data_IF_368076961051
#
_entry.id   IF_368076961051
#
_cell.length_a   1.000
_cell.length_b   1.000
_cell.length_c   1.000
_cell.angle_alpha   90.00
_cell.angle_beta   90.00
_cell.angle_gamma   90.00
#
_symmetry.space_group_name_H-M   'P 1'
#
loop_
_entity.id
_entity.type
_entity.pdbx_description
1 polymer ?
#
# COMPACT_ATOMS: atom_id res chain seq x y z
N UNK A 1 9.90 19.91 -4.64
CA UNK A 1 9.42 19.96 -3.52
C UNK A 1 8.66 18.61 -2.90
N UNK A 2 8.58 17.66 -2.10
CA UNK A 2 7.70 16.58 -2.06
C UNK A 2 6.16 16.71 -1.62
N UNK A 3 5.75 15.69 -2.55
CA UNK A 3 4.00 16.30 -2.46
C UNK A 3 3.81 15.22 -1.09
N UNK A 4 3.47 16.06 0.09
CA UNK A 4 2.83 15.31 1.30
C UNK A 4 1.22 15.01 1.62
N UNK A 5 0.90 15.19 0.81
CA UNK A 5 -0.57 14.60 0.33
C UNK A 5 -0.10 13.61 -0.22
N UNK A 6 -1.27 12.31 -0.15
CA UNK A 6 -1.26 10.90 -0.97
C UNK A 6 -1.82 11.53 -2.21
N UNK A 7 -1.20 10.91 -3.11
CA UNK A 7 -2.27 11.36 -4.44
C UNK A 7 -2.92 10.47 -5.13
N UNK A 8 -4.37 10.92 -4.61
CA UNK A 8 -5.22 9.85 -4.73
C UNK A 8 -6.21 10.23 -6.29
N UNK A 9 -6.45 9.27 -6.88
CA UNK A 9 -6.73 9.04 -8.63
C UNK A 9 -8.46 8.54 -8.42
N UNK A 10 -9.53 9.12 -8.94
CA UNK A 10 -10.76 8.73 -8.59
C UNK A 10 -11.10 8.29 -9.99
N UNK A 11 -11.73 7.06 -9.98
CA UNK A 11 -11.96 6.10 -11.25
C UNK A 11 -13.38 5.76 -10.70
N UNK A 12 -14.24 5.18 -11.90
CA UNK A 12 -15.70 4.42 -11.35
C UNK A 12 -15.29 3.16 -10.74
N UNK A 13 -16.09 3.25 -9.58
CA UNK A 13 -16.10 2.13 -8.43
C UNK A 13 -15.01 2.01 -7.93
N UNK A 14 -13.97 3.40 -7.71
CA UNK A 14 -12.71 3.41 -6.35
C UNK A 14 -12.06 4.56 -6.83
N UNK A 15 -11.34 4.00 -6.15
CA UNK A 15 -9.62 4.94 -6.21
C UNK A 15 -8.56 4.53 -6.04
N UNK A 16 -7.90 5.02 -6.60
CA UNK A 16 -6.07 4.23 -7.12
C UNK A 16 -4.92 5.62 -6.78
N UNK A 17 -3.91 4.69 -5.96
CA UNK A 17 -3.54 5.46 -5.42
C UNK A 17 -1.92 4.35 -5.51
N UNK A 18 -0.69 5.04 -5.67
CA UNK A 18 0.59 4.42 -5.83
C UNK A 18 0.86 4.28 -4.11
N UNK A 19 1.47 2.96 -3.94
CA UNK A 19 1.87 2.44 -2.83
C UNK A 19 3.66 2.19 -3.23
N UNK A 20 4.59 2.44 -2.21
CA UNK A 20 6.15 1.81 -1.65
C UNK A 20 6.36 1.32 -0.79
N UNK A 21 6.60 -0.03 -1.23
CA UNK A 21 7.29 -1.05 -0.04
C UNK A 21 8.23 -0.88 0.39
N UNK A 22 8.75 -1.07 1.04
CA UNK A 22 10.31 -1.48 1.99
C UNK A 22 9.54 -2.77 2.35
N UNK A 23 10.43 -3.51 1.83
CA UNK A 23 10.26 -5.29 2.08
C UNK A 23 11.36 -5.42 3.50
N UNK A 24 11.14 -7.05 3.92
CA UNK A 24 12.25 -7.25 5.10
C UNK A 24 12.18 -6.06 6.11
N UNK A 25 10.98 -5.56 6.76
CA UNK A 25 11.14 -4.77 7.13
C UNK A 25 10.80 -5.36 8.48
N UNK A 26 10.72 -5.11 10.02
CA UNK A 26 11.05 -5.83 11.18
C UNK A 26 9.37 -5.88 11.56
N UNK A 27 8.57 -5.04 11.17
CA UNK A 27 7.55 -5.15 11.03
C UNK A 27 6.15 -4.46 10.08
N UNK A 28 5.65 -4.54 10.53
CA UNK A 28 3.82 -4.03 8.79
C UNK A 28 3.56 -2.58 9.23
N UNK A 29 4.05 -1.96 9.27
CA UNK A 29 3.37 -0.41 9.10
C UNK A 29 3.26 0.74 8.04
N UNK A 30 2.54 1.58 8.21
CA UNK A 30 2.56 2.65 7.16
C UNK A 30 3.06 3.62 7.66
N UNK A 31 4.45 4.10 7.11
CA UNK A 31 5.25 4.82 7.51
C UNK A 31 4.84 6.44 7.14
N UNK A 32 4.16 6.55 6.10
CA UNK A 32 3.52 7.90 6.24
C UNK A 32 3.42 8.16 4.66
N UNK A 33 3.35 9.34 3.98
CA UNK A 33 3.07 9.71 2.68
C UNK A 33 4.74 10.67 1.94
N UNK A 34 5.30 10.02 0.84
CA UNK A 34 6.24 10.83 0.39
C UNK A 34 6.01 10.58 -1.06
N UNK A 35 6.65 12.09 -1.20
CA UNK A 35 6.37 12.02 -2.71
C UNK A 35 4.84 11.97 -3.49
N UNK A 36 3.72 11.82 -3.25
CA UNK A 36 2.74 11.72 -3.23
C UNK A 36 2.31 10.19 -3.33
N UNK A 37 3.34 9.11 -2.92
CA UNK A 37 2.87 7.42 -2.61
C UNK A 37 2.61 7.31 -0.48
N UNK A 38 1.47 6.79 -0.64
CA UNK A 38 2.11 5.90 0.22
C UNK A 38 3.01 4.96 0.54
N UNK A 39 3.61 5.23 1.40
CA UNK A 39 4.95 4.32 1.94
C UNK A 39 4.49 3.33 3.23
N UNK A 40 4.88 2.07 2.78
CA UNK A 40 4.80 1.07 3.71
C UNK A 40 6.01 0.45 4.11
N UNK A 41 5.93 -0.61 5.36
CA UNK A 41 6.97 -1.06 5.36
C UNK A 41 6.37 -2.62 5.57
N UNK A 42 7.08 -3.89 4.97
CA UNK A 42 6.23 -5.08 5.23
C UNK A 42 7.38 -5.99 5.28
N UNK A 43 6.90 -7.13 6.38
CA UNK A 43 7.75 -8.20 6.44
C UNK A 43 8.15 -9.11 5.68
N UNK A 44 7.44 -9.28 4.52
CA UNK A 44 7.73 -10.40 3.56
C UNK A 44 8.81 -10.02 2.48
N UNK A 45 8.49 -11.12 2.25
CA UNK A 45 10.20 -11.17 1.34
C UNK A 45 9.70 -10.52 0.01
N UNK A 46 10.75 -9.61 -0.80
CA UNK A 46 10.58 -9.31 -1.99
C UNK A 46 10.72 -10.57 -3.17
N UNK A 47 9.59 -11.59 -2.80
CA UNK A 47 9.25 -12.56 -3.71
C UNK A 47 7.93 -12.45 -4.51
N UNK A 48 8.04 -12.81 -5.64
CA UNK A 48 7.29 -12.92 -6.19
C UNK A 48 5.70 -13.50 -5.70
N UNK A 49 5.36 -12.47 -5.79
CA UNK A 49 3.54 -13.07 -5.29
C UNK A 49 2.93 -12.50 -3.60
N UNK A 50 4.50 -13.01 -3.25
CA UNK A 50 3.99 -13.05 -1.37
C UNK A 50 4.52 -11.52 -0.68
N UNK A 51 5.03 -10.31 -1.75
CA UNK A 51 4.71 -9.34 -0.97
C UNK A 51 3.39 -8.71 -1.40
N UNK A 52 3.13 -8.80 -2.87
CA UNK A 52 1.53 -8.21 -3.24
C UNK A 52 0.39 -9.19 -2.14
N UNK A 53 0.62 -9.94 -1.88
CA UNK A 53 -0.92 -10.77 -0.53
C UNK A 53 -0.79 -9.97 0.41
N UNK A 54 0.76 -9.80 0.96
CA UNK A 54 1.18 -8.74 2.40
C UNK A 54 0.34 -7.82 2.30
N UNK A 55 0.22 -6.89 1.04
CA UNK A 55 0.22 -5.45 0.62
C UNK A 55 -1.13 -5.62 0.78
N UNK A 56 -2.09 -6.47 0.47
CA UNK A 56 -3.76 -6.28 0.10
C UNK A 56 -4.03 -6.39 1.46
N UNK A 57 -3.44 -7.33 2.03
CA UNK A 57 -3.98 -7.77 3.76
C UNK A 57 -3.74 -7.20 4.23
N UNK A 58 -2.42 -6.69 4.55
CA UNK A 58 -2.22 -5.21 5.09
C UNK A 58 -2.77 -3.67 5.00
N UNK A 59 -3.46 -3.36 3.76
CA UNK A 59 -3.76 -2.69 3.84
C UNK A 59 -5.54 -2.55 3.63
N UNK A 60 -6.08 -3.92 3.31
CA UNK A 60 -7.47 -4.09 3.37
C UNK A 60 -7.73 -3.98 5.06
N UNK A 61 -6.65 -4.45 6.08
CA UNK A 61 -7.26 -4.22 7.18
C UNK A 61 -7.02 -3.17 7.71
N UNK A 62 -5.96 -2.13 7.25
CA UNK A 62 -5.68 -0.98 7.65
C UNK A 62 -6.31 0.65 7.45
N UNK A 63 -7.42 0.43 6.10
CA UNK A 63 -8.49 1.04 5.72
C UNK A 63 -9.49 0.26 6.01
N UNK A 64 -9.90 -0.48 6.57
CA UNK A 64 -11.47 -1.67 7.28
C UNK A 64 -12.05 -1.56 6.22
N UNK A 65 -11.15 -2.21 5.35
CA UNK A 65 -12.41 -2.67 4.01
C UNK A 65 -12.06 -4.38 4.09
N UNK A 66 -12.69 -5.15 2.96
CA UNK A 66 -12.60 -6.51 2.59
C UNK A 66 -11.33 -6.67 1.95
N UNK A 67 -10.33 -7.34 2.12
CA UNK A 67 -9.75 -8.08 1.12
C UNK A 67 -9.76 -8.00 -0.53
N UNK A 68 -11.41 -8.55 -0.68
CA UNK A 68 -11.08 -8.29 -2.39
C UNK A 68 -11.30 -6.92 -2.66
N UNK A 69 -11.85 -6.25 -1.80
CA UNK A 69 -11.88 -4.95 -2.06
C UNK A 69 -10.64 -4.03 -2.66
N UNK A 70 -9.79 -4.50 -2.62
CA UNK A 70 -8.26 -4.33 -2.31
C UNK A 70 -7.34 -4.77 -3.84
N UNK A 71 -7.07 -4.16 -5.12
CA UNK A 71 -6.46 -4.83 -5.88
C UNK A 71 -5.19 -3.99 -6.09
N UNK A 72 -3.95 -4.95 -6.87
CA UNK A 72 -2.77 -4.39 -7.26
C UNK A 72 -2.83 -3.84 -8.89
N UNK A 73 -3.14 -3.03 -9.17
CA UNK A 73 -2.52 -2.87 -10.64
C UNK A 73 -1.46 -2.69 -11.38
#
# INVERSE_FOLDING_TARGET
MEARELEVVEAEGGVTFRVRVVPRASKNEVVGVQAGALKVRLTAPPVRGAANEALVEFLARSLGVRRGQVEIV
#
